data_IF_060539549405
#
_entry.id   IF_060539549405
#
_cell.length_a   1.000
_cell.length_b   1.000
_cell.length_c   1.000
_cell.angle_alpha   90.00
_cell.angle_beta   90.00
_cell.angle_gamma   90.00
#
_symmetry.space_group_name_H-M   'P 1'
#
loop_
_entity.id
_entity.type
_entity.pdbx_description
1 polymer ?
#
# COMPACT_ATOMS: atom_id res chain seq x y z
N UNK A 1 28.39 -6.95 -22.88
CA UNK A 1 28.38 -5.81 -21.93
C UNK A 1 29.87 -5.87 -20.66
N UNK A 2 29.95 -5.10 -20.61
CA UNK A 2 31.50 -5.34 -19.44
C UNK A 2 30.85 -4.79 -17.80
N UNK A 3 31.06 -6.03 -17.43
CA UNK A 3 30.35 -5.86 -15.85
C UNK A 3 31.98 -5.58 -15.05
N UNK A 4 31.73 -4.31 -13.85
CA UNK A 4 32.65 -4.33 -13.19
C UNK A 4 32.17 -4.50 -11.69
N UNK A 5 32.86 -5.36 -10.59
CA UNK A 5 32.56 -4.70 -9.89
C UNK A 5 33.58 -3.98 -8.64
N UNK A 6 33.53 -2.62 -8.17
CA UNK A 6 33.45 -1.79 -7.55
C UNK A 6 33.75 -1.76 -6.30
N UNK A 7 35.24 -2.49 -5.44
CA UNK A 7 34.98 -2.51 -4.00
C UNK A 7 35.64 -0.96 -3.17
N UNK A 8 34.68 -0.62 -2.53
CA UNK A 8 35.75 0.36 -1.57
C UNK A 8 35.74 -0.27 -0.33
N UNK A 9 37.05 -0.31 0.06
CA UNK A 9 37.28 -0.87 1.41
C UNK A 9 37.12 0.62 2.18
N UNK A 10 36.39 0.89 3.16
CA UNK A 10 36.64 1.83 4.29
C UNK A 10 37.94 1.20 5.20
N UNK A 11 38.68 0.34 5.82
CA UNK A 11 39.26 0.43 6.49
C UNK A 11 40.47 -0.65 6.40
N UNK A 12 41.78 -0.09 6.65
CA UNK A 12 43.01 -0.28 5.98
C UNK A 12 43.70 -1.65 5.72
N UNK A 13 42.67 -2.77 6.13
CA UNK A 13 43.19 -4.18 6.33
C UNK A 13 42.46 -4.65 5.49
N UNK A 14 42.97 -4.96 3.84
CA UNK A 14 41.86 -6.15 3.25
C UNK A 14 42.91 -7.14 2.64
N UNK A 15 42.99 -8.34 2.61
CA UNK A 15 43.71 -9.25 1.93
C UNK A 15 42.86 -10.55 1.12
N UNK A 16 42.96 -10.14 -0.40
CA UNK A 16 42.20 -11.16 -0.87
C UNK A 16 42.86 -12.20 -1.29
N UNK A 17 41.98 -13.64 -1.28
CA UNK A 17 42.21 -14.80 -1.47
C UNK A 17 41.27 -15.27 -2.67
N UNK A 18 42.04 -15.85 -3.60
CA UNK A 18 40.71 -15.97 -4.74
C UNK A 18 41.09 -17.67 -5.42
N UNK A 19 39.62 -18.23 -5.21
CA UNK A 19 39.56 -19.77 -4.88
C UNK A 19 38.06 -19.89 -5.81
N UNK A 20 38.03 -20.41 -7.47
CA UNK A 20 37.22 -20.93 -7.78
C UNK A 20 35.88 -20.33 -7.56
N UNK A 21 35.20 -19.60 -8.95
CA UNK A 21 34.27 -18.51 -8.52
C UNK A 21 33.46 -17.65 -7.30
N UNK A 22 34.06 -16.98 -6.41
CA UNK A 22 33.36 -16.52 -5.01
C UNK A 22 35.16 -15.86 -4.73
N UNK A 23 34.82 -14.15 -4.20
CA UNK A 23 36.09 -13.56 -4.01
C UNK A 23 35.39 -13.54 -2.65
N UNK A 24 36.93 -13.77 -1.80
CA UNK A 24 36.64 -13.91 -0.24
C UNK A 24 37.72 -12.85 0.35
N UNK A 25 36.73 -11.83 1.00
CA UNK A 25 36.94 -10.54 1.56
C UNK A 25 37.54 -10.55 2.92
N UNK A 26 38.66 -10.42 3.70
CA UNK A 26 39.06 -10.73 5.11
C UNK A 26 38.91 -9.04 6.01
N UNK A 27 37.65 -8.36 6.22
CA UNK A 27 37.57 -7.30 6.97
C UNK A 27 37.25 -7.37 8.50
N UNK A 28 38.12 -6.84 9.28
CA UNK A 28 38.03 -7.06 10.53
C UNK A 28 37.43 -8.54 11.45
N UNK A 29 38.71 -9.37 11.07
CA UNK A 29 37.97 -10.81 11.41
C UNK A 29 36.75 -11.59 10.87
N UNK A 30 36.22 -10.89 10.20
CA UNK A 30 34.79 -11.32 9.34
C UNK A 30 35.52 -11.73 7.91
N UNK A 31 34.82 -12.97 7.23
CA UNK A 31 35.01 -13.44 5.79
C UNK A 31 33.86 -12.80 5.27
N UNK A 32 34.03 -12.24 4.22
CA UNK A 32 33.10 -11.54 3.27
C UNK A 32 32.94 -12.96 2.11
N UNK A 33 32.38 -13.19 2.14
CA UNK A 33 31.62 -14.09 0.47
C UNK A 33 31.18 -13.29 -0.73
N UNK A 34 31.88 -12.81 -1.30
CA UNK A 34 31.05 -12.23 -2.55
C UNK A 34 31.16 -13.35 -3.59
N UNK A 35 29.72 -13.67 -3.83
CA UNK A 35 29.29 -14.74 -4.81
C UNK A 35 28.46 -13.90 -5.87
N UNK A 36 28.58 -13.13 -5.69
CA UNK A 36 27.97 -12.09 -6.41
C UNK A 36 26.00 -12.13 -6.19
N UNK A 37 25.49 -12.75 -4.96
CA UNK A 37 24.06 -12.40 -4.68
C UNK A 37 23.54 -11.25 -4.64
N UNK A 38 24.42 -10.26 -4.02
CA UNK A 38 23.80 -8.61 -3.79
C UNK A 38 24.28 -8.42 -4.88
N UNK A 39 24.29 -6.74 -5.49
CA UNK A 39 24.68 -6.04 -6.44
C UNK A 39 25.42 -4.68 -5.93
N UNK A 40 24.59 -4.41 -4.99
CA UNK A 40 25.03 -2.77 -3.84
C UNK A 40 25.10 -3.51 -2.41
N UNK A 41 26.02 -3.19 -1.67
CA UNK A 41 26.36 -2.93 -0.49
C UNK A 41 26.66 -1.93 0.29
N UNK A 42 26.33 -1.45 1.12
CA UNK A 42 26.89 -0.14 2.14
C UNK A 42 26.90 -0.67 3.73
N UNK A 43 27.59 -1.13 4.36
CA UNK A 43 27.34 -1.52 5.31
C UNK A 43 28.37 -0.42 5.94
N UNK A 44 28.45 0.29 7.20
CA UNK A 44 28.80 1.17 7.93
C UNK A 44 29.61 0.45 8.91
N UNK A 45 28.99 -0.48 9.50
CA UNK A 45 28.82 -1.61 10.89
C UNK A 45 30.28 -2.12 10.58
N UNK A 46 30.04 -2.89 9.20
CA UNK A 46 31.47 -3.88 8.81
C UNK A 46 32.43 -2.97 7.54
N UNK A 47 32.84 -2.18 7.48
CA UNK A 47 33.67 -1.02 7.07
C UNK A 47 33.85 -1.34 5.80
N UNK A 48 32.61 -1.84 5.18
CA UNK A 48 32.72 -2.72 3.18
C UNK A 48 31.40 -1.90 2.79
N UNK A 49 31.59 -1.64 1.22
CA UNK A 49 30.99 -1.25 0.25
C UNK A 49 31.49 -1.34 -0.89
N UNK A 50 30.64 -2.04 -1.64
CA UNK A 50 30.82 -2.47 -3.02
C UNK A 50 29.63 -2.43 -4.08
N UNK A 51 29.49 -2.22 -5.26
CA UNK A 51 28.90 -2.01 -6.46
C UNK A 51 29.01 -2.67 -7.68
N UNK A 52 27.91 -3.71 -8.39
CA UNK A 52 28.53 -4.30 -9.71
C UNK A 52 27.72 -2.98 -10.16
N UNK A 53 28.71 -2.65 -11.54
CA UNK A 53 28.13 -1.54 -12.30
C UNK A 53 27.76 -1.99 -13.81
N UNK A 54 26.64 -1.30 -14.48
CA UNK A 54 26.68 -1.52 -15.58
C UNK A 54 27.09 -1.11 -16.45
N UNK A 55 27.89 -0.34 -17.64
CA UNK A 55 28.26 0.52 -18.62
C UNK A 55 27.49 0.50 -19.36
N UNK A 56 27.24 1.93 -19.78
CA UNK A 56 26.00 2.70 -20.85
C UNK A 56 27.15 3.37 -21.83
N UNK A 57 28.07 2.99 -22.55
CA UNK A 57 28.99 3.60 -23.71
C UNK A 57 27.90 4.82 -24.68
N UNK A 58 28.57 5.37 -24.54
CA UNK A 58 28.03 7.01 -25.14
C UNK A 58 26.58 7.31 -24.49
N UNK A 59 26.65 6.95 -23.75
CA UNK A 59 24.82 7.54 -22.85
C UNK A 59 24.58 8.71 -21.11
N UNK A 60 24.17 9.20 -21.37
CA UNK A 60 23.78 10.12 -20.18
C UNK A 60 22.73 10.07 -19.72
N UNK A 61 22.59 10.44 -17.83
CA UNK A 61 21.18 10.72 -17.80
C UNK A 61 21.04 12.00 -16.96
N UNK A 62 20.24 12.72 -18.05
CA UNK A 62 19.97 14.34 -17.79
C UNK A 62 18.96 14.83 -16.47
N UNK A 63 19.29 14.45 -15.28
CA UNK A 63 19.15 14.76 -14.09
C UNK A 63 20.14 15.72 -13.10
N UNK A 64 19.86 16.44 -12.12
CA UNK A 64 20.58 17.52 -11.51
C UNK A 64 21.61 16.66 -10.55
N UNK A 65 22.87 16.25 -11.23
CA UNK A 65 23.78 16.06 -9.59
C UNK A 65 23.94 15.95 -8.59
N UNK A 66 23.73 14.77 -7.59
CA UNK A 66 24.05 15.53 -6.21
C UNK A 66 25.77 16.44 -6.68
N UNK A 67 26.84 15.79 -6.97
CA UNK A 67 27.82 16.38 -6.79
C UNK A 67 28.55 16.11 -8.11
N UNK A 68 29.32 17.28 -8.63
CA UNK A 68 30.19 17.07 -9.64
C UNK A 68 31.27 17.31 -9.54
N UNK A 69 32.76 16.19 -10.19
CA UNK A 69 34.35 16.66 -9.39
C UNK A 69 34.79 16.04 -10.81
N UNK A 70 36.22 16.70 -11.02
CA UNK A 70 37.00 15.83 -11.94
C UNK A 70 37.68 14.47 -11.49
N UNK A 71 37.37 13.38 -11.94
CA UNK A 71 38.07 12.02 -11.36
C UNK A 71 38.59 11.52 -12.98
N UNK A 72 39.48 11.03 -12.41
CA UNK A 72 40.50 10.35 -13.16
C UNK A 72 40.28 9.13 -14.20
N UNK A 73 39.46 8.23 -13.49
CA UNK A 73 38.98 6.94 -14.32
C UNK A 73 37.14 6.90 -13.91
N UNK A 74 36.78 6.06 -14.58
CA UNK A 74 35.74 5.23 -14.09
C UNK A 74 35.49 4.71 -12.95
N UNK A 75 37.06 4.33 -12.22
CA UNK A 75 37.00 3.50 -11.05
C UNK A 75 36.33 4.41 -9.41
N UNK A 76 37.27 5.42 -10.09
CA UNK A 76 37.06 7.12 -9.03
C UNK A 76 35.55 7.45 -9.20
N UNK A 77 35.71 7.22 -10.03
CA UNK A 77 33.64 8.19 -10.16
C UNK A 77 32.84 7.15 -9.50
N UNK A 78 32.90 5.47 -10.31
CA UNK A 78 31.76 4.54 -9.45
C UNK A 78 32.61 4.57 -7.91
N UNK A 79 33.12 4.59 -7.39
CA UNK A 79 33.46 4.52 -6.19
C UNK A 79 33.11 5.15 -5.00
N UNK A 80 33.33 7.03 -5.44
CA UNK A 80 32.60 7.95 -5.16
C UNK A 80 30.98 8.02 -4.93
N UNK A 81 30.03 7.26 -5.47
CA UNK A 81 28.71 6.67 -5.73
C UNK A 81 28.66 5.62 -4.16
N UNK A 82 29.65 4.52 -4.34
CA UNK A 82 29.41 3.45 -3.71
C UNK A 82 29.93 4.18 -1.88
N UNK A 83 30.45 4.95 -1.91
CA UNK A 83 30.63 5.67 -0.88
C UNK A 83 29.65 6.32 -0.10
N UNK A 84 28.48 6.76 -1.02
CA UNK A 84 27.73 7.84 -1.19
C UNK A 84 26.58 7.25 -1.28
N UNK A 85 25.60 6.87 0.13
CA UNK A 85 24.05 6.26 0.72
C UNK A 85 23.13 7.10 -0.88
N UNK A 86 23.46 8.30 -1.06
CA UNK A 86 22.32 8.72 -2.02
C UNK A 86 22.43 8.65 -3.28
N UNK A 87 23.35 8.09 -3.88
CA UNK A 87 23.97 8.06 -5.19
C UNK A 87 23.70 6.89 -5.65
N UNK A 88 22.78 6.63 -7.38
CA UNK A 88 22.50 5.37 -7.45
C UNK A 88 23.06 5.27 -9.08
N UNK A 89 23.67 5.94 -9.55
CA UNK A 89 24.32 5.83 -10.87
C UNK A 89 25.24 6.68 -10.90
N UNK A 90 25.96 6.64 -11.86
CA UNK A 90 27.00 8.24 -12.45
C UNK A 90 27.39 8.59 -13.82
N UNK A 91 27.42 9.61 -13.82
CA UNK A 91 27.51 10.03 -15.32
C UNK A 91 29.64 10.15 -15.36
N UNK A 92 29.83 9.71 -16.62
CA UNK A 92 31.44 10.59 -17.04
C UNK A 92 31.40 10.95 -18.22
N UNK A 93 31.91 11.96 -17.87
CA UNK A 93 31.86 13.14 -19.07
C UNK A 93 33.81 13.13 -19.66
N UNK A 94 33.77 12.47 -20.61
CA UNK A 94 35.33 12.97 -21.27
C UNK A 94 35.34 14.20 -21.68
N UNK A 95 36.29 15.11 -20.53
CA UNK A 95 36.70 16.99 -20.93
C UNK A 95 38.00 16.37 -21.84
N UNK A 96 38.24 17.29 -22.66
CA UNK A 96 39.17 17.08 -23.65
C UNK A 96 40.34 16.04 -23.76
N UNK A 97 41.14 15.52 -24.63
CA UNK A 97 42.35 14.75 -24.35
C UNK A 97 43.65 15.57 -23.61
N UNK A 98 43.56 16.57 -23.60
CA UNK A 98 44.41 17.82 -23.33
C UNK A 98 44.77 17.41 -21.62
N UNK A 99 44.09 17.40 -20.87
CA UNK A 99 43.59 17.20 -19.39
C UNK A 99 43.61 16.14 -18.72
N UNK A 100 43.34 15.23 -19.22
CA UNK A 100 43.93 13.66 -18.63
C UNK A 100 42.73 13.61 -17.62
N UNK A 101 41.68 14.48 -17.34
CA UNK A 101 40.24 14.23 -16.18
C UNK A 101 39.06 14.72 -17.21
N UNK A 102 38.52 13.31 -16.77
CA UNK A 102 37.05 13.89 -16.74
C UNK A 102 36.31 14.49 -15.79
N UNK A 103 34.90 14.60 -15.93
CA UNK A 103 34.14 15.30 -15.29
C UNK A 103 33.28 13.83 -14.83
N UNK A 104 33.03 13.88 -13.48
CA UNK A 104 32.43 12.38 -12.84
C UNK A 104 30.99 13.35 -12.45
N UNK A 105 29.87 12.99 -12.24
CA UNK A 105 28.42 13.57 -11.68
C UNK A 105 27.85 12.15 -11.15
N UNK A 106 27.59 12.53 -9.45
CA UNK A 106 26.68 11.26 -8.94
C UNK A 106 25.45 11.69 -8.98
N UNK A 107 24.55 10.47 -9.45
CA UNK A 107 22.95 11.27 -9.23
C UNK A 107 22.13 10.50 -8.48
N UNK A 108 21.09 10.75 -7.71
CA UNK A 108 19.66 10.89 -6.99
C UNK A 108 19.31 9.37 -7.17
N UNK A 109 19.44 9.01 -8.77
CA UNK A 109 18.48 8.27 -9.34
C UNK A 109 18.94 7.27 -10.19
N UNK A 110 18.29 6.94 -11.13
CA UNK A 110 18.82 6.24 -12.34
C UNK A 110 18.15 5.90 -13.30
N UNK A 111 18.38 4.80 -14.58
CA UNK A 111 17.74 5.40 -15.91
C UNK A 111 16.65 4.44 -16.15
N UNK A 112 15.73 3.94 -14.77
CA UNK A 112 14.95 2.56 -15.30
C UNK A 112 13.26 4.10 -14.36
N UNK A 113 14.20 4.91 -13.26
CA UNK A 113 13.14 6.32 -13.07
C UNK A 113 12.90 7.09 -14.25
N UNK A 114 14.06 7.38 -14.70
CA UNK A 114 13.98 8.49 -15.58
C UNK A 114 14.31 8.18 -16.82
N UNK A 115 13.84 7.05 -17.72
CA UNK A 115 14.00 6.68 -19.01
C UNK A 115 13.76 7.35 -20.39
N UNK A 116 13.05 8.45 -19.93
CA UNK A 116 13.16 9.69 -20.66
C UNK A 116 13.86 10.70 -20.65
N UNK A 117 14.74 10.89 -19.64
CA UNK A 117 16.37 11.76 -19.55
C UNK A 117 17.21 11.02 -19.84
N UNK A 118 17.30 9.52 -19.91
CA UNK A 118 18.55 8.87 -20.38
C UNK A 118 18.27 9.19 -21.83
N UNK A 119 19.85 9.54 -22.23
CA UNK A 119 19.76 10.36 -23.94
C UNK A 119 21.22 9.58 -24.31
N UNK A 120 21.58 9.72 -25.81
CA UNK A 120 22.88 9.20 -26.26
C UNK A 120 23.38 10.78 -26.09
N UNK A 121 25.02 10.30 -25.97
CA UNK A 121 25.96 11.45 -26.21
C UNK A 121 27.38 10.46 -26.32
N UNK A 122 27.95 11.65 -27.63
CA UNK A 122 29.26 11.15 -27.84
C UNK A 122 30.43 10.97 -27.18
N UNK A 123 30.17 11.76 -25.96
CA UNK A 123 31.56 11.94 -24.85
C UNK A 123 31.29 11.93 -23.76
N UNK A 124 30.30 10.95 -23.23
CA UNK A 124 29.19 10.47 -21.79
C UNK A 124 29.27 8.96 -21.97
N UNK A 125 29.66 8.56 -20.77
CA UNK A 125 29.51 6.92 -20.24
C UNK A 125 28.31 7.04 -19.06
N UNK A 126 27.61 6.01 -19.29
CA UNK A 126 26.31 6.19 -18.06
C UNK A 126 26.79 4.98 -16.90
N UNK A 127 26.91 4.50 -16.12
CA UNK A 127 26.91 3.31 -14.97
C UNK A 127 26.12 3.53 -14.55
N UNK A 128 25.24 2.57 -14.28
CA UNK A 128 23.90 2.01 -13.66
C UNK A 128 24.63 1.16 -12.62
N UNK A 129 23.99 0.95 -10.75
CA UNK A 129 24.18 0.14 -10.33
C UNK A 129 23.57 -1.19 -11.07
N UNK A 130 23.81 -2.31 -11.40
CA UNK A 130 23.03 -3.68 -11.28
C UNK A 130 21.86 -3.90 -10.40
N UNK A 131 20.89 -4.12 -10.39
CA UNK A 131 19.44 -4.47 -10.10
C UNK A 131 18.70 -5.57 -11.16
N UNK A 132 18.21 -5.98 -10.53
CA UNK A 132 16.68 -6.82 -10.95
C UNK A 132 15.79 -6.17 -12.47
N UNK A 133 15.89 -4.56 -12.50
CA UNK A 133 15.38 -3.95 -12.88
C UNK A 133 15.58 -3.98 -14.38
N UNK A 134 17.14 -4.63 -14.85
CA UNK A 134 18.19 -4.53 -15.62
C UNK A 134 17.42 -5.65 -16.61
N UNK A 135 17.04 -6.68 -16.32
CA UNK A 135 15.77 -7.36 -17.03
C UNK A 135 14.76 -6.42 -17.84
N UNK A 136 14.47 -5.32 -17.22
CA UNK A 136 12.99 -4.87 -17.74
C UNK A 136 12.29 -6.01 -17.46
N UNK A 137 11.91 -6.26 -16.22
CA UNK A 137 10.97 -7.45 -15.34
C UNK A 137 9.18 -6.31 -15.18
N UNK A 138 9.28 -5.34 -15.56
CA UNK A 138 7.80 -4.82 -15.79
C UNK A 138 7.01 -4.42 -16.89
N UNK A 139 5.84 -5.13 -16.84
CA UNK A 139 5.07 -5.10 -18.60
C UNK A 139 4.30 -3.54 -18.39
N UNK A 140 3.44 -3.16 -19.14
CA UNK A 140 2.43 -2.86 -19.65
C UNK A 140 2.93 -1.23 -19.63
N UNK A 141 4.37 -0.86 -19.69
CA UNK A 141 4.86 0.60 -20.01
C UNK A 141 4.89 0.93 -18.58
N UNK A 142 4.68 -0.15 -17.49
CA UNK A 142 5.14 0.57 -16.14
C UNK A 142 6.52 1.04 -16.16
N UNK A 143 6.80 1.65 -14.27
CA UNK A 143 8.28 2.09 -14.31
C UNK A 143 8.69 0.92 -13.43
N UNK A 144 9.68 0.55 -13.39
CA UNK A 144 10.87 -0.56 -12.53
C UNK A 144 11.55 0.69 -11.39
N UNK A 145 11.38 0.05 -10.00
CA UNK A 145 11.60 0.99 -8.86
C UNK A 145 12.58 -0.01 -8.46
N UNK A 146 14.02 0.46 -8.48
CA UNK A 146 15.11 -0.87 -7.60
C UNK A 146 15.27 -0.68 -6.48
N UNK A 147 14.81 -1.91 -5.42
CA UNK A 147 15.30 -1.84 -4.07
C UNK A 147 16.89 -2.16 -3.88
N UNK A 148 17.84 -1.08 -4.24
CA UNK A 148 19.17 -1.52 -4.27
C UNK A 148 19.59 -2.30 -3.25
N UNK A 149 19.31 -2.07 -2.10
CA UNK A 149 20.32 -2.92 -0.96
C UNK A 149 19.18 -4.35 -0.23
N UNK A 150 18.22 -4.30 -0.91
CA UNK A 150 17.43 -5.71 -1.00
C UNK A 150 17.76 -6.92 -2.25
N UNK A 151 18.66 -6.31 -3.09
CA UNK A 151 18.44 -6.94 -4.70
C UNK A 151 16.92 -7.12 -4.92
N UNK A 152 16.33 -6.35 -4.48
CA UNK A 152 14.86 -6.83 -5.04
C UNK A 152 14.48 -5.35 -6.13
N UNK A 153 13.00 -4.74 -6.44
CA UNK A 153 12.41 -3.92 -6.99
C UNK A 153 10.79 -4.51 -6.43
N UNK A 154 10.27 -3.27 -7.35
CA UNK A 154 9.00 -3.35 -7.52
C UNK A 154 8.32 -2.66 -8.79
N UNK A 155 7.27 -2.90 -9.68
CA UNK A 155 6.64 -2.17 -10.35
C UNK A 155 6.05 -1.11 -9.73
N UNK A 156 6.25 0.42 -10.05
CA UNK A 156 5.21 1.03 -10.57
C UNK A 156 4.29 1.06 -11.15
N UNK A 157 2.88 0.37 -11.14
CA UNK A 157 1.63 -0.05 -12.29
C UNK A 157 1.00 1.52 -12.63
N UNK A 158 0.57 1.56 -14.16
CA UNK A 158 -0.10 2.18 -14.43
C UNK A 158 -1.81 1.79 -14.04
N UNK A 159 -2.31 2.77 -13.92
CA UNK A 159 -3.63 3.00 -13.77
C UNK A 159 -4.60 1.82 -14.55
N UNK A 160 -5.02 0.69 -13.85
CA UNK A 160 -5.68 -0.46 -14.47
C UNK A 160 -4.84 -1.56 -14.64
N UNK A 161 -3.43 -1.92 -14.19
CA UNK A 161 -2.42 -2.93 -14.01
C UNK A 161 -2.08 -2.74 -12.36
N UNK A 162 -1.81 -4.22 -11.90
CA UNK A 162 -1.93 -5.02 -10.87
C UNK A 162 -1.00 -6.32 -11.20
N UNK A 163 -0.32 -6.82 -9.96
CA UNK A 163 0.35 -8.07 -10.12
C UNK A 163 1.88 -7.37 -10.14
N UNK A 164 3.50 -8.22 -9.69
CA UNK A 164 3.86 -8.48 -9.25
C UNK A 164 5.04 -7.78 -10.55
N UNK A 165 4.62 -7.73 -11.85
CA UNK A 165 5.04 -7.38 -12.76
C UNK A 165 4.05 -6.05 -13.54
N UNK A 166 2.73 -6.09 -12.93
CA UNK A 166 1.91 -5.32 -13.87
C UNK A 166 1.49 -5.75 -14.54
N UNK A 167 1.58 -7.14 -15.04
CA UNK A 167 1.18 -7.97 -15.85
C UNK A 167 -0.81 -8.67 -15.97
N UNK A 168 -1.25 -8.16 -14.79
CA UNK A 168 -2.41 -8.00 -14.60
C UNK A 168 -3.19 -7.40 -14.78
N UNK A 169 -4.71 -7.08 -15.57
CA UNK A 169 -5.38 -5.91 -15.98
C UNK A 169 -6.66 -5.77 -14.29
N UNK A 170 -6.95 -4.91 -14.13
CA UNK A 170 -8.53 -4.62 -13.10
C UNK A 170 -9.03 -4.46 -14.08
N UNK A 171 -10.21 -5.73 -13.54
CA UNK A 171 -11.82 -5.67 -14.40
C UNK A 171 -12.40 -4.58 -13.75
N UNK A 172 -13.34 -4.29 -14.22
CA UNK A 172 -14.18 -3.28 -14.29
C UNK A 172 -15.51 -3.75 -13.59
N UNK A 173 -15.78 -3.89 -12.19
CA UNK A 173 -16.43 -4.32 -11.19
C UNK A 173 -16.56 -2.99 -10.11
N UNK A 174 -17.72 -2.92 -9.77
CA UNK A 174 -18.11 -1.87 -8.90
C UNK A 174 -17.77 -2.24 -7.12
N UNK A 175 -18.25 -3.45 -7.50
CA UNK A 175 -18.28 -4.41 -5.62
C UNK A 175 -18.03 -5.87 -5.49
N UNK A 176 -17.91 -6.57 -4.64
CA UNK A 176 -17.90 -7.46 -4.49
C UNK A 176 -18.94 -8.17 -4.66
N UNK A 177 -20.45 -7.76 -4.33
CA UNK A 177 -22.13 -8.24 -5.24
C UNK A 177 -21.98 -8.85 -6.82
N UNK A 178 -21.27 -7.70 -7.21
CA UNK A 178 -21.26 -7.73 -8.53
C UNK A 178 -20.23 -9.01 -9.11
N UNK A 179 -19.04 -9.18 -8.62
CA UNK A 179 -18.17 -10.49 -8.15
C UNK A 179 -18.61 -11.82 -8.63
N UNK A 180 -19.59 -11.79 -6.84
CA UNK A 180 -20.17 -12.79 -6.46
C UNK A 180 -21.68 -13.25 -7.58
N UNK A 181 -21.75 -12.04 -8.08
CA UNK A 181 -22.81 -12.46 -9.35
C UNK A 181 -22.65 -12.80 -10.49
N UNK A 182 -21.34 -12.16 -11.10
CA UNK A 182 -20.65 -12.79 -12.44
C UNK A 182 -20.15 -14.28 -12.07
N UNK A 183 -19.41 -14.09 -10.99
CA UNK A 183 -19.02 -15.49 -10.82
C UNK A 183 -19.29 -16.04 -9.51
N UNK A 184 -20.30 -17.27 -9.36
CA UNK A 184 -20.70 -17.62 -8.21
C UNK A 184 -19.61 -18.90 -7.47
N UNK A 185 -19.00 -19.31 -8.10
CA UNK A 185 -17.99 -20.02 -7.34
C UNK A 185 -16.39 -18.86 -6.41
N UNK A 186 -17.01 -17.53 -6.96
CA UNK A 186 -15.72 -16.34 -6.22
C UNK A 186 -15.68 -16.74 -4.71
N UNK A 187 -14.15 -17.10 -3.87
CA UNK A 187 -14.15 -17.37 -3.17
C UNK A 187 -13.79 -16.46 -1.84
N UNK A 188 -13.47 -16.30 -1.32
CA UNK A 188 -13.47 -14.90 0.44
C UNK A 188 -11.96 -14.43 -0.31
N UNK A 189 -11.57 -13.49 -0.40
CA UNK A 189 -9.97 -13.12 -0.54
C UNK A 189 -10.19 -11.98 -1.11
N UNK A 190 -9.01 -10.87 -1.13
CA UNK A 190 -8.89 -9.40 -1.80
C UNK A 190 -9.04 -9.41 -2.99
N UNK A 191 -9.64 -8.82 -3.74
CA UNK A 191 -10.05 -8.24 -4.94
C UNK A 191 -10.19 -6.62 -5.17
N UNK A 192 -9.40 -6.24 -6.76
CA UNK A 192 -9.57 -5.42 -7.17
C UNK A 192 -11.13 -4.51 -7.21
N UNK A 193 -11.49 -3.41 -6.82
CA UNK A 193 -12.91 -2.99 -7.20
C UNK A 193 -12.69 -1.16 -8.15
N UNK A 194 -13.70 -1.18 -8.99
CA UNK A 194 -13.36 -0.41 -9.54
C UNK A 194 -14.67 0.30 -9.92
N UNK A 195 -15.31 1.80 -8.45
CA UNK A 195 -16.52 1.66 -7.99
C UNK A 195 -17.20 2.59 -9.09
N UNK A 196 -16.32 3.57 -10.13
CA UNK A 196 -17.02 4.60 -10.98
C UNK A 196 -16.97 3.86 -12.35
N UNK A 197 -16.28 2.98 -12.73
CA UNK A 197 -15.85 2.05 -14.03
C UNK A 197 -15.52 3.27 -14.94
N UNK A 198 -13.98 4.27 -14.51
CA UNK A 198 -13.79 5.15 -15.24
C UNK A 198 -12.44 5.12 -15.91
N UNK A 199 -10.99 5.18 -15.45
CA UNK A 199 -9.97 5.28 -15.75
C UNK A 199 -9.37 4.33 -14.79
N UNK A 200 -9.75 4.19 -14.16
CA UNK A 200 -8.95 2.94 -12.52
C UNK A 200 -8.44 3.69 -11.92
N UNK A 201 -8.74 5.52 -11.53
CA UNK A 201 -7.47 6.20 -10.77
C UNK A 201 -8.24 6.16 -9.18
N UNK A 202 -9.88 6.09 -9.02
CA UNK A 202 -10.00 5.38 -7.97
C UNK A 202 -9.76 4.07 -7.49
N UNK A 203 -9.53 2.85 -8.66
CA UNK A 203 -9.79 1.55 -8.20
C UNK A 203 -8.64 1.16 -6.73
N UNK A 204 -9.54 0.79 -6.35
CA UNK A 204 -8.93 0.18 -4.75
C UNK A 204 -9.18 -1.29 -4.65
N UNK A 205 -7.94 -2.02 -3.72
CA UNK A 205 -7.96 -3.43 -3.03
C UNK A 205 -8.98 -3.32 -1.68
N UNK A 206 -10.30 -4.25 -2.07
CA UNK A 206 -11.22 -4.75 -0.66
C UNK A 206 -11.09 -6.30 -0.55
N UNK A 207 -11.24 -6.39 1.12
CA UNK A 207 -11.59 -7.85 1.15
C UNK A 207 -13.35 -8.26 0.63
N UNK A 208 -13.04 -9.49 0.10
CA UNK A 208 -14.52 -9.43 -0.06
C UNK A 208 -14.81 -10.71 0.27
N UNK A 209 -15.77 -10.91 1.46
CA UNK A 209 -16.60 -11.91 1.68
C UNK A 209 -17.82 -12.67 1.10
N UNK A 210 -17.41 -14.26 0.45
CA UNK A 210 -18.00 -14.19 -0.68
C UNK A 210 -18.69 -15.60 0.02
N UNK A 211 -18.71 -15.71 1.66
CA UNK A 211 -19.45 -16.66 2.26
C UNK A 211 -20.45 -16.61 2.78
N UNK A 212 -20.39 -15.74 3.74
CA UNK A 212 -21.05 -15.14 4.76
C UNK A 212 -22.93 -14.60 4.33
N UNK A 213 -23.58 -15.44 4.68
CA UNK A 213 -25.06 -14.70 3.83
C UNK A 213 -24.90 -15.04 2.79
N UNK A 214 -24.40 -16.19 1.74
CA UNK A 214 -24.63 -15.83 0.39
C UNK A 214 -23.31 -15.13 -0.34
N UNK A 215 -22.51 -14.37 0.62
CA UNK A 215 -21.38 -13.70 -0.37
C UNK A 215 -21.66 -12.22 -0.73
N UNK A 216 -20.36 -11.58 -1.65
CA UNK A 216 -20.78 -10.60 -2.18
C UNK A 216 -20.32 -9.22 -1.23
N UNK A 217 -19.99 -9.14 0.03
CA UNK A 217 -19.71 -8.37 1.13
C UNK A 217 -18.84 -7.85 0.82
N UNK A 218 -18.49 -6.36 0.50
CA UNK A 218 -17.55 -5.65 0.74
C UNK A 218 -17.04 -4.81 1.97
N UNK A 219 -16.03 -5.83 2.56
CA UNK A 219 -15.43 -5.24 3.74
C UNK A 219 -14.71 -4.02 3.90
N UNK A 220 -15.23 -3.22 4.48
CA UNK A 220 -14.48 -1.66 4.52
C UNK A 220 -13.62 -1.49 5.50
N UNK A 221 -13.96 -1.85 6.97
CA UNK A 221 -12.70 -1.95 8.11
C UNK A 221 -13.09 -2.52 8.70
N UNK A 222 -11.94 -2.90 9.64
CA UNK A 222 -12.24 -3.75 11.21
C UNK A 222 -11.43 -2.67 11.99
N UNK A 223 -11.76 -2.72 13.12
CA UNK A 223 -11.31 -2.24 14.28
C UNK A 223 -11.86 -2.34 15.72
N UNK A 224 -11.21 -2.52 16.39
CA UNK A 224 -11.50 -2.84 18.28
C UNK A 224 -11.44 -1.50 19.26
N UNK A 225 -11.70 -0.16 18.01
CA UNK A 225 -11.69 0.89 18.57
C UNK A 225 -12.13 2.11 17.62
N UNK A 226 -11.40 3.05 17.34
CA UNK A 226 -12.31 4.27 16.06
C UNK A 226 -11.84 4.22 14.52
N UNK A 227 -12.73 4.03 13.42
CA UNK A 227 -12.76 4.42 12.34
C UNK A 227 -12.78 5.67 11.70
N UNK A 228 -12.40 5.98 10.72
CA UNK A 228 -12.27 7.48 10.31
C UNK A 228 -12.43 7.09 8.61
N UNK A 229 -13.86 5.91 8.36
CA UNK A 229 -13.76 5.60 6.98
C UNK A 229 -14.21 6.43 5.42
N UNK A 230 -14.75 7.87 6.04
CA UNK A 230 -14.05 8.80 5.11
C UNK A 230 -12.82 9.25 4.61
N UNK A 231 -11.67 9.37 5.33
CA UNK A 231 -10.27 9.25 4.76
C UNK A 231 -9.39 8.16 4.62
N UNK A 232 -9.63 7.09 5.96
CA UNK A 232 -9.23 5.97 6.09
C UNK A 232 -9.50 5.14 4.99
N UNK A 233 -9.11 5.08 3.72
CA UNK A 233 -9.66 4.46 2.74
C UNK A 233 -8.32 3.52 1.97
N UNK A 234 -7.63 3.64 2.41
CA UNK A 234 -6.30 3.12 1.81
C UNK A 234 -5.95 1.87 3.02
N UNK A 235 -5.90 0.41 1.55
CA UNK A 235 -5.12 -0.62 2.45
C UNK A 235 -4.16 -0.90 2.49
N UNK A 236 -3.09 -1.21 3.37
CA UNK A 236 -2.62 -1.62 4.31
C UNK A 236 -2.12 -3.13 3.77
N UNK A 237 -0.99 -3.66 3.46
CA UNK A 237 -0.99 -5.21 3.44
C UNK A 237 -0.51 -5.46 5.25
N UNK A 238 -0.05 -4.65 5.73
CA UNK A 238 0.90 -4.95 7.51
C UNK A 238 -0.58 -4.71 8.29
N UNK A 239 -1.93 -4.63 7.76
CA UNK A 239 -3.14 -4.67 8.78
C UNK A 239 -4.38 -5.61 8.01
N UNK A 240 -3.90 -6.97 6.92
CA UNK A 240 -4.98 -7.59 6.74
C UNK A 240 -6.51 -7.83 7.17
N UNK A 241 -7.25 -8.10 6.42
CA UNK A 241 -8.44 -8.13 7.03
C UNK A 241 -8.53 -9.38 8.03
N UNK A 242 -9.26 -8.57 9.26
CA UNK A 242 -9.36 -9.29 10.35
C UNK A 242 -8.79 -9.38 11.40
N UNK A 243 -7.58 -8.37 11.37
CA UNK A 243 -6.76 -7.49 11.84
C UNK A 243 -7.23 -5.32 12.29
N UNK A 244 -6.78 -5.36 13.38
CA UNK A 244 -7.28 -4.08 13.58
C UNK A 244 -6.43 -3.34 12.43
N UNK A 245 -7.47 -1.86 12.24
CA UNK A 245 -6.11 -1.42 11.30
C UNK A 245 -6.57 -1.77 9.76
N UNK A 246 -7.10 -2.72 9.20
CA UNK A 246 -7.94 -2.90 8.14
C UNK A 246 -8.55 -2.33 7.63
N UNK A 247 -8.50 -1.41 6.56
CA UNK A 247 -8.80 0.28 5.89
C UNK A 247 -9.50 0.18 4.22
N UNK A 248 -10.47 0.43 3.94
CA UNK A 248 -10.48 0.12 1.91
C UNK A 248 -11.71 0.93 1.96
N UNK A 249 -11.82 1.57 0.39
CA UNK A 249 -12.59 2.93 0.50
C UNK A 249 -13.77 2.35 -0.04
N UNK A 250 -14.77 2.21 0.84
CA UNK A 250 -16.41 2.29 0.56
C UNK A 250 -16.94 2.87 0.12
N UNK A 251 -16.35 4.14 0.22
CA UNK A 251 -17.30 5.48 -0.05
C UNK A 251 -18.43 5.60 -0.95
N UNK A 252 -17.40 5.50 -2.00
CA UNK A 252 -18.42 5.00 -3.67
C UNK A 252 -19.49 3.61 -3.78
N UNK A 253 -19.15 2.98 -2.69
CA UNK A 253 -19.54 1.42 -2.84
C UNK A 253 -21.53 1.86 -2.64
N UNK A 254 -22.74 1.70 -3.69
CA UNK A 254 -23.83 1.64 -3.63
C UNK A 254 -23.90 0.51 -2.57
N UNK A 255 -25.18 0.31 -1.79
CA UNK A 255 -25.35 -0.52 -1.00
C UNK A 255 -26.87 -0.50 -0.49
N UNK A 256 -27.22 -1.68 -0.57
CA UNK A 256 -28.82 -1.28 0.47
C UNK A 256 -28.57 -2.83 1.69
N UNK A 257 -27.38 -3.23 2.07
CA UNK A 257 -27.09 -3.99 2.75
C UNK A 257 -25.76 -3.99 3.93
N UNK A 258 -25.99 -3.99 5.23
CA UNK A 258 -24.82 -3.52 5.79
C UNK A 258 -24.80 -4.69 7.05
N UNK A 259 -22.83 -5.07 6.88
CA UNK A 259 -23.19 -6.10 7.96
C UNK A 259 -22.02 -5.62 8.93
N UNK A 260 -22.38 -6.43 10.00
CA UNK A 260 -21.40 -6.25 11.25
C UNK A 260 -21.05 -7.82 11.71
N UNK A 261 -19.47 -7.84 11.76
CA UNK A 261 -18.86 -8.98 12.50
C UNK A 261 -18.41 -8.89 13.80
N UNK A 262 -18.67 -9.81 14.46
CA UNK A 262 -17.99 -9.84 16.11
C UNK A 262 -16.61 -10.49 15.61
N UNK A 263 -15.15 -10.68 15.81
CA UNK A 263 -14.12 -11.50 15.28
C UNK A 263 -14.11 -12.21 17.01
N UNK A 264 -14.62 -11.54 18.14
CA UNK A 264 -14.17 -12.32 19.22
C UNK A 264 -15.08 -13.75 19.60
N UNK A 265 -16.36 -13.51 18.68
CA UNK A 265 -17.51 -14.68 19.12
C UNK A 265 -17.60 -15.52 17.61
N UNK A 266 -17.10 -15.11 16.64
CA UNK A 266 -17.08 -14.66 15.40
C UNK A 266 -19.09 -14.82 15.05
N UNK A 267 -19.55 -13.84 15.58
CA UNK A 267 -21.55 -13.93 15.65
C UNK A 267 -21.39 -12.91 14.40
N UNK A 268 -22.50 -12.88 13.18
CA UNK A 268 -22.30 -11.81 12.38
C UNK A 268 -23.70 -11.75 12.60
N UNK A 269 -24.28 -10.48 12.28
CA UNK A 269 -25.57 -9.98 11.82
C UNK A 269 -25.47 -8.72 10.27
N UNK A 270 -26.35 -9.10 9.96
CA UNK A 270 -26.35 -7.83 8.64
C UNK A 270 -27.80 -6.97 9.00
N UNK A 271 -27.73 -6.13 8.21
CA UNK A 271 -28.98 -4.99 8.04
C UNK A 271 -29.40 -5.15 6.65
N UNK A 272 -31.24 -5.28 6.27
CA UNK A 272 -31.32 -4.74 4.81
C UNK A 272 -32.06 -3.89 4.85
N UNK A 273 -31.87 -3.35 3.91
CA UNK A 273 -32.98 -1.28 3.89
C UNK A 273 -34.25 -2.07 2.97
N UNK A 274 -34.95 -1.50 3.98
CA UNK A 274 -36.71 -2.02 3.41
C UNK A 274 -37.03 -0.88 2.02
N UNK A 275 -36.52 0.18 1.60
CA UNK A 275 -36.92 0.39 0.92
C UNK A 275 -35.55 -0.13 -0.64
N UNK A 276 -35.31 -0.48 -1.69
CA UNK A 276 -34.62 -0.65 -2.60
C UNK A 276 -33.53 0.05 -3.42
N UNK A 277 -33.85 1.25 -2.39
CA UNK A 277 -32.71 2.63 -3.20
C UNK A 277 -31.61 2.00 -2.13
N UNK A 278 -30.25 2.41 -3.41
CA UNK A 278 -29.07 1.72 -2.53
C UNK A 278 -28.37 3.52 -2.07
N UNK A 279 -27.78 3.55 -0.82
CA UNK A 279 -27.04 4.29 -0.59
C UNK A 279 -25.53 4.45 -0.96
N UNK A 280 -25.04 5.47 -1.02
CA UNK A 280 -22.96 5.65 -0.50
C UNK A 280 -23.02 6.42 0.26
N UNK A 281 -22.03 6.05 1.25
CA UNK A 281 -21.58 7.10 2.19
C UNK A 281 -21.27 8.43 1.62
N UNK A 282 -20.46 8.69 0.72
CA UNK A 282 -19.59 9.72 0.29
C UNK A 282 -20.40 11.34 -0.08
N UNK A 283 -21.62 10.81 -0.14
CA UNK A 283 -23.04 11.87 0.05
C UNK A 283 -23.94 12.10 1.58
N UNK A 284 -23.89 10.99 2.09
CA UNK A 284 -24.51 10.67 3.15
C UNK A 284 -24.30 10.98 4.48
N UNK A 285 -22.70 11.38 4.66
CA UNK A 285 -21.93 11.20 5.98
C UNK A 285 -22.63 12.65 6.64
N UNK A 286 -23.02 12.41 7.64
CA UNK A 286 -23.85 13.61 8.33
C UNK A 286 -25.69 13.50 8.53
N UNK A 287 -25.60 12.95 7.81
CA UNK A 287 -27.14 12.37 8.01
C UNK A 287 -27.98 11.97 8.70
N UNK A 288 -28.88 12.22 9.54
CA UNK A 288 -29.87 11.70 10.41
C UNK A 288 -30.48 10.59 10.31
N UNK A 289 -30.69 10.00 10.52
CA UNK A 289 -31.29 8.26 10.94
C UNK A 289 -32.58 8.13 9.95
N UNK A 290 -33.21 9.04 9.58
CA UNK A 290 -34.76 9.49 8.79
C UNK A 290 -34.29 9.53 7.32
N UNK A 291 -33.01 10.11 6.98
CA UNK A 291 -32.93 10.18 5.78
C UNK A 291 -32.37 8.77 5.18
N UNK A 292 -32.03 7.44 6.03
CA UNK A 292 -31.79 6.28 5.49
C UNK A 292 -32.90 5.49 5.33
N UNK A 293 -34.25 5.68 5.90
CA UNK A 293 -35.21 4.63 6.22
C UNK A 293 -35.34 4.00 7.34
N UNK A 294 -35.82 2.52 7.47
CA UNK A 294 -36.05 2.10 7.89
C UNK A 294 -34.97 0.61 7.78
N UNK A 295 -34.45 -0.12 8.66
CA UNK A 295 -33.73 -1.80 8.10
C UNK A 295 -34.52 -2.63 9.04
N UNK A 296 -34.73 -3.80 8.23
CA UNK A 296 -34.74 -5.19 8.46
C UNK A 296 -33.83 -5.73 9.38
N UNK A 297 -33.33 -6.94 9.68
CA UNK A 297 -32.86 -7.06 10.32
C UNK A 297 -32.37 -8.84 9.59
N UNK A 298 -30.83 -9.59 9.86
CA UNK A 298 -31.26 -10.98 10.15
C UNK A 298 -29.68 -11.41 11.25
N UNK A 299 -30.47 -11.74 12.12
CA UNK A 299 -28.94 -12.29 13.32
C UNK A 299 -29.61 -11.29 14.30
N UNK A 300 -30.30 -9.83 14.58
CA UNK A 300 -30.19 -9.33 15.40
C UNK A 300 -31.98 -9.22 16.33
N UNK A 301 -32.35 -8.80 16.77
CA UNK A 301 -33.51 -8.94 17.72
C UNK A 301 -34.47 -8.13 16.94
N UNK A 302 -35.42 -9.12 17.20
CA UNK A 302 -36.94 -8.85 16.21
C UNK A 302 -37.76 -7.60 16.68
N UNK A 303 -37.33 -7.53 17.59
CA UNK A 303 -38.21 -6.13 18.72
C UNK A 303 -38.13 -4.51 18.06
N UNK A 304 -37.19 -4.50 17.59
CA UNK A 304 -37.16 -3.18 16.68
C UNK A 304 -36.91 -3.65 15.06
N UNK A 305 -37.16 -2.19 15.06
CA UNK A 305 -37.03 -1.89 13.25
C UNK A 305 -35.35 -0.91 13.43
N UNK A 306 -34.68 -1.12 12.44
CA UNK A 306 -33.19 -0.64 12.68
C UNK A 306 -32.78 0.67 11.69
N UNK A 307 -32.30 1.72 12.33
CA UNK A 307 -32.04 2.66 11.56
C UNK A 307 -30.21 3.28 11.58
N UNK A 308 -29.74 3.72 10.68
CA UNK A 308 -28.23 3.50 10.14
C UNK A 308 -28.07 4.94 10.19
N UNK A 309 -26.80 5.33 10.55
CA UNK A 309 -26.03 6.39 10.69
C UNK A 309 -24.95 6.25 10.33
N UNK A 310 -24.46 7.24 9.28
CA UNK A 310 -22.75 7.33 8.67
C UNK A 310 -22.31 8.95 9.04
N UNK A 311 -21.25 8.80 10.11
CA UNK A 311 -21.04 9.77 10.46
C UNK A 311 -19.35 9.83 10.24
N UNK A 312 -19.05 11.17 10.36
CA UNK A 312 -17.46 11.78 10.41
C UNK A 312 -17.52 13.14 11.20
N UNK A 313 -17.71 13.09 12.29
CA UNK A 313 -17.98 13.75 13.34
C UNK A 313 -16.64 13.75 14.62
N UNK A 314 -16.42 14.82 15.33
CA UNK A 314 -15.32 14.43 16.25
C UNK A 314 -15.71 13.50 17.57
N UNK A 315 -17.16 13.62 17.39
CA UNK A 315 -17.88 12.63 18.45
C UNK A 315 -18.16 11.18 18.09
N UNK A 316 -18.77 10.83 16.83
CA UNK A 316 -18.54 9.65 16.22
C UNK A 316 -18.45 9.77 14.50
N UNK A 317 -17.04 8.95 14.47
CA UNK A 317 -17.18 8.62 12.83
C UNK A 317 -16.95 7.08 12.93
N UNK A 318 -17.50 6.66 11.70
CA UNK A 318 -18.35 4.80 11.31
C UNK A 318 -19.81 5.04 11.09
N UNK A 319 -20.04 3.34 10.87
CA UNK A 319 -21.17 3.49 10.48
C UNK A 319 -21.59 2.95 11.95
N UNK A 320 -22.58 3.25 11.88
CA UNK A 320 -23.53 2.91 13.60
C UNK A 320 -25.22 2.30 12.77
N UNK A 321 -25.62 0.77 13.20
CA UNK A 321 -26.80 0.65 13.17
C UNK A 321 -26.98 0.39 14.62
N UNK A 322 -28.36 1.07 14.45
CA UNK A 322 -28.67 0.74 16.23
C UNK A 322 -30.58 0.57 16.07
N UNK A 323 -31.22 -0.40 17.19
CA UNK A 323 -32.83 -0.15 17.10
C UNK A 323 -33.55 1.12 16.93
N UNK A 324 -34.64 1.46 16.01
CA UNK A 324 -35.47 2.38 16.30
C UNK A 324 -36.80 2.22 17.07
N UNK A 325 -36.41 3.05 18.35
CA UNK A 325 -37.65 2.78 19.56
C UNK A 325 -39.03 3.63 19.62
N UNK A 326 -39.04 4.42 18.14
CA UNK A 326 -40.01 5.32 17.89
C UNK A 326 -40.12 6.54 18.42
N UNK A 327 -39.54 6.92 19.31
CA UNK A 327 -38.97 8.46 19.69
C UNK A 327 -38.75 9.39 18.97
N UNK A 328 -37.48 8.80 18.38
CA UNK A 328 -36.69 10.01 17.60
C UNK A 328 -36.04 9.12 16.29
N UNK A 329 -35.40 10.11 15.18
CA UNK A 329 -34.18 9.64 14.62
C UNK A 329 -32.64 10.12 15.31
N UNK A 330 -31.37 8.98 15.73
CA UNK A 330 -30.70 9.61 16.04
C UNK A 330 -30.00 10.26 14.59
N UNK A 331 -29.03 11.02 15.60
CA UNK A 331 -27.92 11.71 14.70
C UNK A 331 -26.79 11.61 15.34
N UNK A 332 -25.48 12.28 14.55
CA UNK A 332 -24.19 11.60 14.36
C UNK A 332 -23.70 12.08 16.07
N UNK A 333 -24.19 13.40 16.41
CA UNK A 333 -23.69 13.68 17.88
C UNK A 333 -24.85 13.77 18.78
N UNK A 334 -25.69 12.81 18.42
CA UNK A 334 -27.25 12.70 19.47
C UNK A 334 -27.80 11.94 19.22
N UNK A 335 -27.42 11.06 20.47
CA UNK A 335 -27.99 9.51 20.35
C UNK A 335 -29.76 9.68 21.15
N UNK A 336 -30.23 10.18 21.39
CA UNK A 336 -31.71 10.43 22.22
C UNK A 336 -31.67 9.87 23.63
N UNK A 337 -30.94 9.40 24.40
CA UNK A 337 -30.81 9.23 25.66
C UNK A 337 -31.05 7.49 25.04
N UNK A 338 -31.44 7.30 24.59
CA UNK A 338 -31.77 5.45 24.21
C UNK A 338 -30.30 4.25 25.08
N UNK A 339 -31.30 3.68 26.24
CA UNK A 339 -30.43 3.29 26.65
C UNK A 339 -30.75 1.89 26.40
N UNK A 340 -32.04 1.23 25.84
CA UNK A 340 -32.77 0.23 26.14
C UNK A 340 -32.20 -0.43 24.83
N UNK A 341 -32.22 -0.09 23.27
CA UNK A 341 -31.94 -0.67 22.33
C UNK A 341 -30.93 -1.13 21.99
N UNK A 342 -30.66 -2.16 20.79
CA UNK A 342 -29.29 -2.52 20.59
C UNK A 342 -28.26 -1.91 19.77
N UNK A 343 -27.20 -1.75 19.69
CA UNK A 343 -26.77 -1.16 18.83
C UNK A 343 -25.14 -2.11 18.00
N UNK A 344 -24.77 -1.48 16.87
CA UNK A 344 -23.86 -1.97 16.23
C UNK A 344 -22.83 -0.86 15.83
N UNK A 345 -21.95 -0.38 16.65
CA UNK A 345 -20.82 0.90 16.38
C UNK A 345 -19.70 0.58 17.09
N UNK A 346 -18.48 1.08 16.51
CA UNK A 346 -17.08 1.43 16.54
C UNK A 346 -17.74 2.01 18.04
N UNK A 347 -16.19 2.57 18.80
CA UNK A 347 -15.89 3.46 19.50
C UNK A 347 -16.45 4.83 19.25
N UNK A 348 -16.28 5.89 19.84
CA UNK A 348 -16.63 7.31 20.03
C UNK A 348 -15.48 7.59 20.38
N UNK A 349 -15.03 8.63 20.42
CA UNK A 349 -13.76 9.31 20.68
C UNK A 349 -13.94 10.44 22.56
N UNK A 350 -15.50 10.06 23.23
CA UNK A 350 -15.71 10.39 24.13
C UNK A 350 -16.04 9.65 25.12
N UNK A 351 -15.18 9.97 26.09
CA UNK A 351 -15.17 8.73 27.29
C UNK A 351 -16.11 7.86 27.76
N UNK A 352 -17.51 8.57 27.62
CA UNK A 352 -18.73 8.40 28.04
C UNK A 352 -19.45 6.86 27.12
N UNK A 353 -18.27 6.95 25.83
CA UNK A 353 -19.37 6.15 24.57
C UNK A 353 -17.96 4.96 24.47
N UNK A 354 -17.03 4.88 24.87
CA UNK A 354 -15.60 4.13 24.77
C UNK A 354 -16.27 2.21 24.51
N UNK A 355 -15.38 1.88 23.34
CA UNK A 355 -15.72 0.29 23.20
C UNK A 355 -16.40 0.41 22.42
N UNK A 356 -16.34 -0.55 21.59
CA UNK A 356 -17.71 -1.17 20.50
C UNK A 356 -18.66 -2.17 20.89
N UNK A 357 -19.84 -1.72 20.51
CA UNK A 357 -21.04 -1.94 20.83
C UNK A 357 -21.42 -3.17 19.55
N UNK A 358 -21.59 -4.51 20.30
CA UNK A 358 -21.74 -5.70 19.28
C UNK A 358 -23.55 -6.16 19.68
N UNK A 359 -24.41 -5.54 19.40
CA UNK A 359 -25.83 -6.52 19.94
C UNK A 359 -26.26 -6.09 21.61
N UNK A 360 -25.50 -4.81 21.82
CA UNK A 360 -25.74 -4.38 23.38
C UNK A 360 -26.38 -3.11 23.13
N UNK A 361 -26.32 -2.23 24.00
CA UNK A 361 -26.72 -0.86 24.06
C UNK A 361 -25.42 -0.54 23.96
N UNK A 362 -25.63 0.91 23.29
CA UNK A 362 -24.14 0.93 22.42
C UNK A 362 -24.30 2.63 23.02
N UNK A 363 -25.43 3.42 23.78
CA UNK A 363 -25.60 4.76 24.39
C UNK A 363 -24.58 4.10 26.07
N UNK A 364 -23.86 3.60 26.24
CA UNK A 364 -22.70 3.63 27.12
C UNK A 364 -22.07 3.25 26.99
N UNK A 365 -20.99 3.16 28.20
CA UNK A 365 -19.17 2.34 27.84
C UNK A 365 -19.61 1.07 27.83
N UNK A 366 -18.68 0.47 26.76
CA UNK A 366 -18.78 -0.99 26.58
C UNK A 366 -17.23 -1.44 26.48
N UNK A 367 -16.91 -2.56 26.37
CA UNK A 367 -15.25 -3.12 26.09
C UNK A 367 -15.17 -3.15 24.71
N UNK A 368 -13.75 -2.85 24.70
CA UNK A 368 -13.10 -3.07 23.02
C UNK A 368 -13.31 -4.19 23.19
N UNK A 369 -13.50 -4.60 21.34
CA UNK A 369 -13.84 -5.62 20.73
C UNK A 369 -13.39 -4.99 19.23
N UNK A 370 -12.97 -6.27 18.73
CA UNK A 370 -12.28 -6.24 17.09
C UNK A 370 -13.77 -6.59 16.45
N UNK A 371 -14.23 -5.68 15.46
CA UNK A 371 -15.41 -5.62 14.59
C UNK A 371 -14.65 -5.40 13.24
N UNK A 372 -15.25 -5.70 12.28
CA UNK A 372 -15.72 -5.86 11.12
C UNK A 372 -17.17 -4.89 10.57
N UNK A 373 -17.27 -3.75 9.93
CA UNK A 373 -18.29 -3.83 8.64
C UNK A 373 -18.06 -3.63 7.22
N UNK A 374 -19.35 -4.46 6.53
CA UNK A 374 -18.80 -4.64 5.54
C UNK A 374 -20.60 -4.35 4.48
N UNK A 375 -19.99 -3.75 3.34
CA UNK A 375 -21.47 -3.30 2.57
C UNK A 375 -21.86 -4.00 1.21
N UNK A 376 -22.76 -4.12 1.39
CA UNK A 376 -23.50 -4.89 -0.22
C UNK A 376 -24.75 -4.28 -1.05
#
# INVERSE_FOLDING_TARGET
MEKYLLVGILTKIALGLGFLNSLFLYVNSEIYTFDGSKKLMRNAEHGLAYANFEIHKSHRLNITPLVSFAAKDLWQCGKSCVDRPQCFSVNFVGLSQTEGRSLCQLLPSDKYLNSNKFVSTKFSHHLSIQTPCSSAPCMNGSRCVAKYEEDDYYCACPAGFHGKHCELQIKRIANCHDIKTQNGTAIDGMYWLDPDGGNFSNAFLAYCDMTSYNGGWTMCYTTDEYAKPKSEVTYNPDFPYGVDGYRTNCNNIPFTEIMFIDHQTGSKVYFKRKSNHSVKATVNYGKNGDAFGLWDLVGASSAYPYQLLICDTLFYSGFMVSGFTGNCYKRCDYWCGDYISPYFRTASTSSTFKGVAFNTNGAILVSNRLMSVGLR
#
